data_IF_939745787486
#
_entry.id   IF_939745787486
#
_cell.length_a   1.000
_cell.length_b   1.000
_cell.length_c   1.000
_cell.angle_alpha   90.00
_cell.angle_beta   90.00
_cell.angle_gamma   90.00
#
_symmetry.space_group_name_H-M   'P 1'
#
loop_
_entity.id
_entity.type
_entity.pdbx_description
1 polymer ?
#
# COMPACT_ATOMS: atom_id res chain seq x y z
N UNK A 1 -15.85 23.82 -1.89
CA UNK A 1 -15.58 23.62 -0.97
C UNK A 1 -15.78 23.93 0.59
N UNK A 2 -15.98 23.24 1.42
CA UNK A 2 -16.55 23.58 3.05
C UNK A 2 -15.19 24.09 3.29
N UNK A 3 -14.87 25.30 3.27
CA UNK A 3 -13.82 26.26 3.58
C UNK A 3 -13.14 25.06 5.42
N UNK A 4 -14.30 24.87 6.04
CA UNK A 4 -13.99 24.34 7.56
C UNK A 4 -13.73 23.03 7.25
N UNK A 5 -13.98 22.23 6.44
CA UNK A 5 -13.61 20.93 6.20
C UNK A 5 -11.81 20.86 5.89
N UNK A 6 -11.39 21.87 4.87
CA UNK A 6 -10.09 21.93 4.66
C UNK A 6 -9.32 22.21 5.97
N UNK A 7 -9.80 23.13 6.72
CA UNK A 7 -9.27 23.77 7.88
C UNK A 7 -8.87 22.34 8.72
N UNK A 8 -10.10 21.80 8.94
CA UNK A 8 -9.85 20.33 9.53
C UNK A 8 -8.85 19.32 9.30
N UNK A 9 -8.59 19.09 7.99
CA UNK A 9 -7.93 18.27 7.59
C UNK A 9 -6.24 18.78 7.39
N UNK A 10 -6.22 20.10 6.93
CA UNK A 10 -4.97 21.19 7.40
C UNK A 10 -4.21 20.18 8.94
N UNK A 11 -5.18 20.51 9.77
CA UNK A 11 -4.92 20.65 11.48
C UNK A 11 -4.58 19.31 11.81
N UNK A 12 -4.99 18.27 10.99
CA UNK A 12 -5.45 16.43 11.28
C UNK A 12 -3.80 16.39 10.66
N UNK A 13 -3.31 17.06 9.32
CA UNK A 13 -2.03 16.70 8.76
C UNK A 13 -0.98 17.31 9.71
N UNK A 14 -1.14 18.61 10.12
CA UNK A 14 0.02 19.30 11.06
C UNK A 14 0.05 18.26 12.46
N UNK A 15 -0.88 17.87 13.05
CA UNK A 15 -0.70 16.77 13.99
C UNK A 15 0.00 15.73 13.77
N UNK A 16 -0.69 14.94 12.61
CA UNK A 16 0.33 13.75 11.99
C UNK A 16 1.90 13.97 11.95
N UNK A 17 2.04 15.46 11.21
CA UNK A 17 3.54 15.83 10.86
C UNK A 17 4.10 15.97 12.48
N UNK A 18 3.46 16.55 13.30
CA UNK A 18 3.72 16.54 15.11
C UNK A 18 4.31 15.40 15.63
N UNK A 19 4.11 13.95 14.77
CA UNK A 19 4.39 12.99 15.92
C UNK A 19 3.28 12.85 17.43
N UNK A 20 2.38 13.45 17.46
CA UNK A 20 1.92 13.32 18.66
C UNK A 20 0.78 12.67 19.31
N UNK A 21 0.70 11.63 17.87
CA UNK A 21 -0.37 10.08 18.30
C UNK A 21 0.79 9.22 17.94
N UNK A 22 2.13 9.67 17.76
CA UNK A 22 3.03 8.63 16.80
C UNK A 22 2.61 8.87 15.62
N UNK A 23 3.71 8.97 14.99
CA UNK A 23 3.73 8.94 13.56
C UNK A 23 3.75 7.97 12.39
N UNK A 24 4.03 6.78 13.33
CA UNK A 24 4.69 5.74 12.85
C UNK A 24 3.25 4.72 11.90
N UNK A 25 3.31 4.54 10.69
CA UNK A 25 2.29 3.89 9.93
C UNK A 25 2.62 2.49 9.68
N UNK A 26 2.26 1.54 9.55
CA UNK A 26 2.66 0.12 9.72
C UNK A 26 3.89 -0.28 8.13
N UNK A 27 4.12 0.60 6.97
CA UNK A 27 5.39 0.76 6.11
C UNK A 27 6.01 1.34 6.79
N UNK A 28 6.50 2.34 7.93
CA UNK A 28 7.54 2.67 8.71
C UNK A 28 8.15 1.65 9.49
N UNK A 29 7.81 0.59 9.58
CA UNK A 29 8.78 -0.51 9.53
C UNK A 29 9.08 -1.29 9.15
N UNK A 30 10.40 -0.63 8.49
CA UNK A 30 11.22 -1.25 7.48
C UNK A 30 12.99 -0.92 7.80
N UNK A 31 13.45 -1.53 7.12
CA UNK A 31 14.92 -1.52 6.98
C UNK A 31 15.28 -0.10 6.73
N UNK A 32 16.24 0.30 7.72
CA UNK A 32 16.99 1.80 8.27
C UNK A 32 17.44 2.35 7.04
N UNK A 33 18.36 1.56 6.15
CA UNK A 33 19.16 1.54 5.41
C UNK A 33 18.87 1.83 3.74
N UNK A 34 17.33 1.84 3.31
CA UNK A 34 16.54 1.48 2.18
C UNK A 34 17.02 3.08 1.34
N UNK A 35 17.65 3.07 0.41
CA UNK A 35 17.18 4.29 -0.71
C UNK A 35 16.07 4.36 -1.17
N UNK A 36 15.44 5.39 -0.98
CA UNK A 36 14.26 5.35 -1.44
C UNK A 36 14.66 5.22 -3.25
N UNK A 37 15.93 5.76 -3.61
CA UNK A 37 15.80 5.34 -5.32
C UNK A 37 15.87 4.04 -5.64
N UNK A 38 16.17 3.33 -5.00
CA UNK A 38 16.63 2.08 -5.38
C UNK A 38 15.81 0.57 -5.70
N UNK A 39 16.11 -0.32 -6.26
CA UNK A 39 15.26 -1.54 -6.59
C UNK A 39 14.90 -2.47 -5.16
N UNK A 40 15.95 -2.17 -4.54
CA UNK A 40 15.43 -2.84 -2.89
C UNK A 40 14.65 -2.43 -2.50
N UNK A 41 14.67 -0.80 -2.49
CA UNK A 41 13.33 -0.16 -1.49
C UNK A 41 12.02 -0.51 -2.71
N UNK A 42 12.13 -0.28 -3.56
CA UNK A 42 10.82 -0.65 -4.62
C UNK A 42 9.77 -1.83 -4.29
N UNK A 43 11.19 -3.13 -4.07
CA UNK A 43 10.88 -4.45 -4.33
C UNK A 43 10.56 -5.13 -2.56
N UNK A 44 10.96 -4.17 -1.81
CA UNK A 44 10.74 -4.31 -0.17
C UNK A 44 9.07 -3.95 -0.51
N UNK A 45 8.85 -2.77 -0.70
CA UNK A 45 7.47 -2.35 -0.72
C UNK A 45 6.62 -3.24 -1.70
N UNK A 46 6.89 -4.13 -2.59
CA UNK A 46 5.78 -4.52 -3.35
C UNK A 46 5.04 -5.77 -2.99
N UNK A 47 6.74 -6.55 -2.52
CA UNK A 47 6.39 -7.85 -1.93
C UNK A 47 5.28 -8.07 -0.78
N UNK A 48 5.54 -7.58 -0.09
CA UNK A 48 4.79 -7.71 1.10
C UNK A 48 3.19 -7.05 1.19
N UNK A 49 3.18 -5.96 0.12
CA UNK A 49 1.78 -5.54 0.18
C UNK A 49 0.77 -6.75 -0.80
N UNK A 50 1.44 -7.49 -1.35
CA UNK A 50 0.60 -8.54 -2.09
C UNK A 50 0.16 -9.44 -0.96
N UNK A 51 0.90 -9.57 0.73
CA UNK A 51 0.16 -10.40 1.30
C UNK A 51 0.06 -9.80 2.45
N UNK A 52 -0.70 -8.25 2.42
CA UNK A 52 -1.67 -7.37 3.10
C UNK A 52 -2.84 -7.61 3.11
N UNK A 53 -3.31 -8.88 3.04
CA UNK A 53 -4.74 -9.52 2.96
C UNK A 53 -5.34 -10.29 4.05
N UNK A 54 -6.26 -9.76 4.63
CA UNK A 54 -7.09 -10.03 6.13
C UNK A 54 -5.73 -10.87 7.31
N UNK A 55 -4.63 -9.26 7.50
CA UNK A 55 -4.26 -9.64 8.67
C UNK A 55 -3.68 -8.66 9.61
N UNK A 56 -3.01 -8.66 10.18
CA UNK A 56 -2.60 -7.06 10.74
C UNK A 56 -1.50 -6.88 10.00
N UNK A 57 -1.61 -5.60 9.57
CA UNK A 57 -0.26 -5.01 8.45
C UNK A 57 1.04 -4.39 9.65
N UNK A 58 0.88 -4.08 11.21
CA UNK A 58 2.20 -3.76 11.39
C UNK A 58 2.56 -5.63 11.48
N UNK A 59 2.20 -6.48 12.18
CA UNK A 59 2.69 -7.68 12.41
C UNK A 59 3.59 -8.05 10.44
N UNK A 60 2.95 -7.94 9.75
CA UNK A 60 3.33 -7.97 8.19
C UNK A 60 4.46 -7.41 8.30
N UNK A 61 4.68 -5.86 8.92
CA UNK A 61 6.21 -5.21 8.09
C UNK A 61 7.26 -5.25 9.24
N UNK A 62 6.76 -5.78 10.38
CA UNK A 62 7.63 -6.36 11.13
C UNK A 62 8.23 -7.86 10.45
N UNK A 63 7.18 -8.64 10.50
CA UNK A 63 8.20 -9.75 9.70
C UNK A 63 8.72 -9.83 8.46
N UNK A 64 8.77 -8.66 7.16
CA UNK A 64 9.29 -8.44 6.04
C UNK A 64 10.84 -7.85 6.38
N UNK A 65 10.30 -6.85 7.58
CA UNK A 65 11.96 -5.84 7.88
C UNK A 65 13.05 -7.06 8.16
N UNK A 66 12.31 -8.15 9.25
CA UNK A 66 12.90 -9.26 9.95
C UNK A 66 13.78 -10.06 9.15
N UNK A 67 12.42 -10.34 7.74
CA UNK A 67 12.84 -11.47 6.36
C UNK A 67 13.96 -10.67 5.98
N UNK A 68 14.19 -9.46 5.51
CA UNK A 68 14.91 -8.67 4.54
C UNK A 68 16.55 -8.57 5.16
N UNK A 69 16.37 -7.90 6.95
CA UNK A 69 17.28 -8.19 7.29
C UNK A 69 18.57 -9.16 7.89
N UNK A 70 17.56 -10.48 7.45
CA UNK A 70 18.22 -11.28 7.82
C UNK A 70 19.01 -12.85 6.80
N UNK A 71 20.46 -12.60 6.38
CA UNK A 71 21.19 -13.27 5.23
C UNK A 71 20.96 -14.14 5.09
N UNK A 72 19.64 -15.30 5.51
CA UNK A 72 19.49 -16.40 5.33
C UNK A 72 18.10 -16.17 4.78
N UNK A 73 17.08 -15.78 4.50
CA UNK A 73 16.47 -15.12 4.03
C UNK A 73 15.87 -14.06 3.18
N UNK A 74 16.56 -13.21 3.05
CA UNK A 74 16.56 -11.86 2.32
C UNK A 74 16.87 -12.13 1.02
N UNK A 75 17.24 -13.24 0.19
CA UNK A 75 17.28 -13.87 -0.83
C UNK A 75 15.78 -13.56 -1.35
N UNK A 76 14.76 -13.69 -0.56
CA UNK A 76 13.41 -14.04 -0.78
C UNK A 76 13.03 -12.18 -1.98
N UNK A 77 13.58 -11.58 -1.69
CA UNK A 77 13.15 -10.00 -2.20
C UNK A 77 14.47 -9.64 -3.59
N UNK A 78 15.07 -10.51 -4.16
CA UNK A 78 15.90 -10.46 -5.22
C UNK A 78 14.64 -11.47 -6.20
N UNK A 79 14.01 -11.25 -7.20
CA UNK A 79 13.03 -12.04 -7.97
C UNK A 79 14.09 -13.37 -8.90
N UNK A 80 15.40 -12.88 -8.93
CA UNK A 80 16.28 -13.72 -10.46
C UNK A 80 16.60 -14.84 -8.82
N UNK A 81 16.85 -14.48 -7.55
CA UNK A 81 17.12 -15.56 -7.05
C UNK A 81 16.05 -16.50 -6.53
N UNK A 82 15.00 -15.37 -6.19
CA UNK A 82 13.68 -16.50 -6.00
C UNK A 82 13.54 -17.78 -6.79
N UNK A 83 13.83 -17.37 -8.50
CA UNK A 83 13.47 -18.14 -9.20
C UNK A 83 14.76 -19.03 -9.63
N UNK A 84 15.69 -19.33 -8.78
CA UNK A 84 17.10 -20.41 -8.78
C UNK A 84 16.63 -21.35 -7.51
N UNK A 85 15.55 -20.97 -6.88
CA UNK A 85 15.67 -22.06 -5.55
C UNK A 85 14.39 -22.48 -5.81
N UNK A 86 14.39 -23.86 -5.01
CA UNK A 86 12.96 -24.66 -5.24
C UNK A 86 11.88 -24.02 -4.02
N UNK A 87 10.60 -24.64 -4.31
CA UNK A 87 9.63 -24.07 -3.66
C UNK A 87 9.59 -24.20 -1.81
N UNK A 88 10.48 -25.08 -1.37
CA UNK A 88 10.47 -25.19 -0.26
C UNK A 88 11.47 -24.34 0.41
N UNK A 89 12.70 -24.41 -0.40
CA UNK A 89 14.03 -23.07 0.23
C UNK A 89 12.92 -21.96 0.77
N UNK A 90 12.36 -21.53 -0.86
CA UNK A 90 11.75 -20.10 -0.62
C UNK A 90 10.55 -20.25 0.44
N UNK A 91 9.87 -20.75 0.98
CA UNK A 91 8.54 -21.25 1.66
C UNK A 91 9.36 -21.40 3.57
N UNK A 92 10.35 -21.83 3.61
CA UNK A 92 11.26 -21.98 4.69
C UNK A 92 11.64 -20.02 5.21
N UNK A 93 12.11 -19.42 4.04
CA UNK A 93 12.58 -18.13 4.45
C UNK A 93 11.14 -17.36 4.52
N UNK A 94 10.06 -16.94 3.95
CA UNK A 94 9.17 -16.60 4.06
C UNK A 94 8.44 -16.91 5.36
N UNK A 95 8.59 -18.25 5.92
CA UNK A 95 7.99 -18.60 7.04
C UNK A 95 8.59 -18.58 8.25
N UNK A 96 10.03 -18.31 8.58
CA UNK A 96 10.84 -18.17 9.52
C UNK A 96 10.04 -17.01 10.32
N UNK A 97 9.97 -15.92 9.66
CA UNK A 97 9.58 -14.48 10.60
C UNK A 97 8.29 -14.25 10.08
N UNK A 98 7.17 -15.71 9.79
CA UNK A 98 5.72 -15.46 9.75
C UNK A 98 5.30 -13.94 8.86
N UNK A 99 6.42 -14.01 7.68
CA UNK A 99 5.84 -12.85 6.60
C UNK A 99 4.59 -14.02 5.63
N UNK A 100 4.67 -15.47 5.56
CA UNK A 100 3.70 -15.41 4.84
C UNK A 100 3.02 -16.75 6.37
N UNK A 101 1.92 -16.45 6.21
CA UNK A 101 1.13 -17.21 7.29
C UNK A 101 0.49 -18.31 6.63
N UNK A 102 0.17 -18.44 5.37
CA UNK A 102 -0.21 -19.09 5.05
C UNK A 102 1.03 -19.85 3.83
N UNK A 103 1.60 -20.67 4.47
CA UNK A 103 3.04 -21.00 3.90
C UNK A 103 3.15 -21.77 1.98
N UNK A 104 1.81 -22.92 1.88
CA UNK A 104 1.75 -23.21 0.48
C UNK A 104 1.13 -21.64 0.11
N UNK A 105 -0.19 -21.10 -0.32
CA UNK A 105 -0.65 -20.61 -0.90
C UNK A 105 0.25 -19.31 -1.50
N UNK A 106 0.65 -18.38 0.15
CA UNK A 106 1.34 -17.25 0.24
C UNK A 106 2.89 -17.73 -0.66
N UNK A 107 3.43 -18.37 -0.19
CA UNK A 107 4.55 -18.86 -0.80
C UNK A 107 4.32 -19.04 -2.65
N UNK A 108 3.46 -19.69 -3.31
CA UNK A 108 3.05 -19.44 -4.27
C UNK A 108 2.40 -18.72 -5.39
N UNK A 109 2.09 -17.33 -4.39
CA UNK A 109 1.70 -15.95 -4.86
C UNK A 109 2.78 -14.95 -4.70
N UNK A 110 4.01 -15.47 -3.98
CA UNK A 110 5.07 -14.58 -3.90
C UNK A 110 5.95 -15.16 -5.17
N UNK A 111 6.26 -16.24 -4.91
CA UNK A 111 7.07 -16.99 -6.73
C UNK A 111 6.39 -16.53 -7.80
N UNK A 112 4.57 -16.06 -7.73
CA UNK A 112 4.53 -16.02 -9.15
C UNK A 112 4.54 -14.94 -9.47
N UNK A 113 4.46 -13.69 -8.49
CA UNK A 113 4.86 -12.01 -8.81
C UNK A 113 6.53 -12.03 -9.44
N UNK A 114 7.88 -12.54 -8.19
CA UNK A 114 8.70 -12.64 -8.58
C UNK A 114 8.97 -13.15 -10.43
N UNK A 115 8.31 -14.48 -10.77
CA UNK A 115 8.08 -14.74 -11.80
C UNK A 115 7.90 -13.86 -13.06
N UNK A 116 6.84 -13.48 -12.83
CA UNK A 116 6.32 -11.72 -13.61
C UNK A 116 7.18 -10.51 -13.76
N UNK A 117 7.96 -10.25 -13.11
CA UNK A 117 9.02 -9.45 -12.60
C UNK A 117 10.25 -9.63 -13.67
N UNK A 118 10.46 -10.88 -13.26
CA UNK A 118 11.52 -11.43 -14.12
C UNK A 118 11.34 -11.83 -15.91
N UNK A 119 10.15 -12.55 -15.87
CA UNK A 119 9.99 -12.72 -17.14
C UNK A 119 9.46 -11.29 -18.37
N UNK A 120 9.42 -10.44 -17.82
CA UNK A 120 8.45 -9.33 -18.02
C UNK A 120 9.36 -7.86 -18.05
N UNK A 121 9.58 -7.54 -16.58
CA UNK A 121 10.82 -6.59 -16.43
C UNK A 121 12.08 -6.58 -15.60
N UNK A 122 12.63 -7.65 -16.57
CA UNK A 122 14.47 -7.61 -16.24
C UNK A 122 14.36 -7.79 -14.17
N UNK A 123 12.81 -8.42 -13.67
CA UNK A 123 13.23 -8.51 -11.99
C UNK A 123 12.80 -7.42 -11.26
N UNK A 124 12.96 -6.50 -11.88
CA UNK A 124 12.67 -5.40 -11.50
C UNK A 124 11.40 -4.08 -11.42
N UNK A 125 10.85 -4.03 -10.05
CA UNK A 125 9.39 -3.45 -9.99
C UNK A 125 9.99 -1.57 -11.11
N UNK A 126 11.05 -1.09 -10.53
CA UNK A 126 11.52 -0.13 -11.33
C UNK A 126 10.90 0.32 -12.76
N UNK A 127 11.82 -1.14 -13.50
CA UNK A 127 11.62 -1.52 -15.24
C UNK A 127 10.19 -1.27 -15.25
N UNK A 128 9.60 -2.66 -14.12
CA UNK A 128 7.95 -2.42 -14.35
C UNK A 128 7.37 -1.08 -14.34
N UNK A 129 7.45 -0.08 -13.44
CA UNK A 129 6.69 1.25 -13.97
C UNK A 129 7.56 1.96 -14.93
N UNK A 130 8.60 2.11 -15.25
CA UNK A 130 9.55 2.53 -16.28
C UNK A 130 8.88 1.81 -17.83
N UNK A 131 8.16 0.74 -17.69
CA UNK A 131 7.88 0.26 -19.07
C UNK A 131 6.35 0.72 -19.43
N UNK A 132 5.67 1.14 -18.45
CA UNK A 132 4.36 2.30 -18.38
C UNK A 132 4.41 3.36 -18.44
N UNK A 133 5.59 4.23 -18.88
CA UNK A 133 6.47 5.48 -18.56
C UNK A 133 5.72 6.13 -16.92
N UNK A 134 6.09 5.42 -16.08
CA UNK A 134 5.48 5.74 -15.00
C UNK A 134 4.04 6.11 -14.57
N UNK A 135 3.05 5.72 -15.71
CA UNK A 135 1.75 6.24 -15.30
C UNK A 135 1.13 4.86 -14.65
N UNK A 136 0.71 5.73 -13.56
CA UNK A 136 -0.20 5.06 -12.73
C UNK A 136 -1.42 3.86 -13.08
N UNK A 137 -1.96 4.86 -14.37
CA UNK A 137 -3.19 4.11 -14.92
C UNK A 137 -2.63 2.44 -15.46
N UNK A 138 -1.95 3.22 -16.44
CA UNK A 138 -1.51 2.17 -17.39
C UNK A 138 -1.27 1.17 -16.42
N UNK A 139 -0.05 1.23 -15.64
CA UNK A 139 0.22 0.17 -14.56
C UNK A 139 -1.12 -0.45 -13.78
N UNK A 140 -1.96 0.32 -13.36
CA UNK A 140 -3.43 -0.78 -12.44
C UNK A 140 -3.98 -1.24 -13.68
N UNK A 141 -4.19 -0.72 -15.21
CA UNK A 141 -4.67 -0.89 -16.19
C UNK A 141 -4.08 -2.90 -16.66
N UNK A 142 -2.77 -2.74 -16.93
CA UNK A 142 -2.18 -3.93 -17.19
C UNK A 142 -2.29 -4.80 -16.06
N UNK A 143 -2.38 -4.75 -14.79
CA UNK A 143 -2.27 -5.14 -13.29
C UNK A 143 -3.98 -5.79 -13.44
N UNK A 144 -5.13 -5.05 -13.30
CA UNK A 144 -6.16 -5.29 -12.91
C UNK A 144 -7.00 -6.11 -14.43
N UNK A 145 -6.93 -5.52 -15.77
CA UNK A 145 -7.33 -5.62 -16.52
C UNK A 145 -6.74 -7.22 -17.70
N UNK A 146 -5.67 -6.51 -17.85
CA UNK A 146 -4.79 -7.63 -19.02
C UNK A 146 -4.14 -8.59 -18.36
N UNK A 147 -3.29 -8.47 -17.17
CA UNK A 147 -2.82 -9.68 -16.80
C UNK A 147 -2.48 -9.77 -15.30
N UNK A 148 -4.60 -10.04 -14.77
CA UNK A 148 -4.65 -9.90 -13.29
C UNK A 148 -3.95 -11.47 -12.77
N UNK A 149 -4.01 -12.54 -13.35
CA UNK A 149 -3.54 -13.76 -12.81
C UNK A 149 -1.93 -13.56 -12.67
N UNK A 150 -1.38 -13.00 -13.32
CA UNK A 150 -0.32 -12.78 -12.49
C UNK A 150 0.17 -11.73 -11.74
N UNK A 151 -0.28 -10.84 -11.93
CA UNK A 151 -0.34 -10.34 -9.94
C UNK A 151 -1.32 -10.88 -8.92
N UNK A 152 -1.00 -12.20 -8.63
CA UNK A 152 -2.27 -12.33 -7.78
C UNK A 152 -2.30 -11.91 -6.76
N UNK A 153 -3.15 -11.27 -5.92
CA UNK A 153 -3.54 -10.42 -4.07
C UNK A 153 -3.48 -9.10 -4.83
N UNK A 154 -2.22 -8.32 -5.18
CA UNK A 154 -1.65 -7.32 -5.76
C UNK A 154 -2.59 -6.43 -6.80
N UNK A 155 -3.07 -7.51 -7.77
CA UNK A 155 -4.13 -6.86 -8.82
C UNK A 155 -5.67 -6.30 -8.24
N UNK A 156 -5.63 -6.71 -6.79
CA UNK A 156 -6.87 -6.82 -6.22
C UNK A 156 -7.31 -4.87 -6.19
N UNK A 157 -8.32 -4.71 -6.49
CA UNK A 157 -9.30 -3.10 -6.22
C UNK A 157 -8.48 -2.18 -5.05
N UNK A 158 -8.43 -2.96 -3.64
CA UNK A 158 -7.95 -2.88 -2.60
C UNK A 158 -6.49 -2.55 -2.56
N UNK A 159 -5.92 -3.68 -2.58
CA UNK A 159 -4.02 -3.61 -2.78
C UNK A 159 -3.47 -2.94 -3.30
N UNK A 160 -4.20 -3.27 -4.83
CA UNK A 160 -3.01 -2.54 -5.86
C UNK A 160 -2.95 -0.98 -6.12
N UNK A 161 -4.48 -0.47 -4.90
CA UNK A 161 -4.49 0.99 -5.11
C UNK A 161 -3.81 1.52 -3.85
N UNK A 162 -3.27 0.80 -2.95
CA UNK A 162 -2.84 1.00 -1.26
C UNK A 162 -1.25 0.66 -2.07
N UNK A 163 -0.77 -0.64 -2.93
CA UNK A 163 0.35 -1.03 -3.33
C UNK A 163 1.33 0.74 -4.07
N UNK A 164 0.18 1.30 -4.94
CA UNK A 164 0.35 2.55 -5.52
C UNK A 164 0.63 3.88 -4.41
N UNK A 165 -0.01 3.76 -3.53
CA UNK A 165 -0.05 4.82 -2.64
C UNK A 165 1.59 4.46 -1.75
N UNK A 166 1.80 3.59 -1.14
CA UNK A 166 3.07 3.09 -0.60
C UNK A 166 4.37 2.91 -1.81
N UNK A 167 4.20 3.07 -2.69
CA UNK A 167 5.01 3.50 -3.64
C UNK A 167 5.17 4.84 -3.90
N UNK A 168 4.11 5.59 -3.95
CA UNK A 168 4.00 7.31 -4.24
C UNK A 168 5.12 7.78 -2.81
N UNK A 169 4.49 7.06 -1.58
CA UNK A 169 4.99 8.17 -0.19
C UNK A 169 6.56 7.28 -0.36
N UNK A 170 6.78 5.87 -0.35
CA UNK A 170 7.69 5.63 0.47
C UNK A 170 9.23 5.12 -0.99
N UNK A 171 8.68 5.58 -2.57
CA UNK A 171 9.95 5.85 -2.89
C UNK A 171 10.22 7.23 -3.94
N UNK A 172 11.56 7.29 -4.53
CA UNK A 172 11.07 8.47 -5.39
C UNK A 172 10.54 7.89 -6.87
N UNK A 173 10.24 7.35 -6.98
CA UNK A 173 9.43 6.90 -8.58
C UNK A 173 9.13 7.82 -8.86
N UNK A 174 9.64 8.65 -10.29
CA UNK A 174 8.75 9.69 -11.30
C UNK A 174 7.26 9.65 -11.90
N UNK A 175 6.30 8.58 -10.37
CA UNK A 175 4.95 8.72 -11.24
C UNK A 175 4.16 9.38 -11.42
N UNK A 176 3.49 9.20 -12.73
CA UNK A 176 2.41 10.57 -13.21
C UNK A 176 1.36 9.97 -12.93
N UNK A 177 0.23 10.93 -12.63
CA UNK A 177 -1.14 10.53 -12.79
C UNK A 177 -1.43 9.96 -11.02
N UNK A 178 -0.70 10.63 -10.04
CA UNK A 178 -0.99 10.28 -8.65
C UNK A 178 -2.09 10.89 -8.12
N UNK A 179 -2.70 12.18 -8.59
CA UNK A 179 -3.86 12.49 -8.17
C UNK A 179 -5.11 11.46 -8.50
N UNK A 180 -4.94 9.84 -9.14
CA UNK A 180 -5.74 8.96 -9.49
C UNK A 180 -5.72 8.13 -8.62
N UNK A 181 -4.23 8.01 -7.68
CA UNK A 181 -4.85 6.88 -6.69
C UNK A 181 -5.86 7.28 -5.39
N UNK A 182 -7.08 7.14 -5.38
CA UNK A 182 -7.79 6.93 -4.39
C UNK A 182 -7.54 6.58 -3.31
N UNK A 183 -8.41 7.49 -2.51
CA UNK A 183 -7.85 7.25 -1.01
C UNK A 183 -8.29 5.51 -0.39
N UNK A 184 -7.42 5.15 0.19
CA UNK A 184 -7.85 3.65 0.94
C UNK A 184 -8.90 3.22 1.79
N UNK A 185 -9.97 2.97 0.88
CA UNK A 185 -10.94 2.59 2.15
C UNK A 185 -11.36 1.38 3.00
N UNK A 186 -9.97 1.60 3.96
CA UNK A 186 -10.06 0.45 5.00
C UNK A 186 -11.32 0.67 6.42
N UNK A 187 -11.34 -0.14 6.99
CA UNK A 187 -12.24 0.27 8.20
C UNK A 187 -11.96 1.50 9.18
N UNK A 188 -10.82 1.97 9.13
CA UNK A 188 -10.62 2.83 9.64
C UNK A 188 -10.66 4.68 8.74
N UNK A 189 -10.32 4.62 8.02
CA UNK A 189 -10.53 5.50 6.55
C UNK A 189 -12.88 5.69 6.90
N UNK A 190 -13.34 4.67 6.64
CA UNK A 190 -14.49 4.59 6.46
C UNK A 190 -14.79 5.27 7.54
N UNK A 191 -14.53 4.94 8.71
CA UNK A 191 -14.95 5.64 10.09
C UNK A 191 -14.90 7.05 10.27
N UNK A 192 -13.44 7.57 9.67
CA UNK A 192 -13.11 9.10 9.83
C UNK A 192 -13.84 9.71 8.85
N UNK A 193 -14.13 8.87 7.70
CA UNK A 193 -15.22 9.51 6.46
C UNK A 193 -16.51 9.91 6.90
N UNK A 194 -16.69 9.14 7.75
CA UNK A 194 -18.45 8.95 8.29
C UNK A 194 -17.96 10.24 9.54
N UNK A 195 -17.38 10.12 10.32
CA UNK A 195 -16.89 11.29 11.39
C UNK A 195 -16.98 12.44 11.28
N UNK A 196 -16.16 12.76 10.20
CA UNK A 196 -16.35 14.20 9.51
C UNK A 196 -17.75 14.19 8.56
N UNK A 197 -18.61 13.44 8.34
CA UNK A 197 -19.96 13.77 8.00
C UNK A 197 -19.70 13.39 6.09
N UNK A 198 -18.93 13.12 5.67
CA UNK A 198 -18.92 12.97 4.29
C UNK A 198 -19.74 11.59 3.92
N UNK A 199 -20.08 11.16 4.35
CA UNK A 199 -21.09 10.30 4.49
C UNK A 199 -22.09 9.81 5.40
N UNK A 200 -22.99 9.16 4.92
CA UNK A 200 -24.36 8.57 6.05
C UNK A 200 -24.12 7.46 6.46
N UNK A 201 -25.29 7.39 8.27
CA UNK A 201 -25.00 6.17 8.46
C UNK A 201 -25.25 4.95 7.49
N UNK A 202 -26.58 5.66 6.89
CA UNK A 202 -27.28 4.39 5.46
C UNK A 202 -26.11 4.03 4.54
N UNK A 203 -24.80 4.82 4.02
CA UNK A 203 -23.93 4.49 3.47
C UNK A 203 -22.95 3.95 4.00
N UNK A 204 -22.52 4.16 5.47
CA UNK A 204 -21.78 3.02 6.21
C UNK A 204 -22.08 1.41 5.80
N UNK A 205 -23.31 1.31 6.21
CA UNK A 205 -23.87 -0.04 6.22
C UNK A 205 -24.12 -0.72 5.09
N UNK A 206 -23.98 0.24 3.73
CA UNK A 206 -23.94 -0.43 2.35
C UNK A 206 -22.86 -1.03 2.27
N UNK A 207 -23.23 -2.25 1.43
CA UNK A 207 -22.16 -3.14 0.49
C UNK A 207 -21.31 -2.23 -0.51
N UNK A 208 -21.47 -1.44 -0.83
CA UNK A 208 -20.80 -0.28 -2.16
C UNK A 208 -20.26 1.04 -0.96
N UNK A 209 -20.25 0.59 0.62
CA UNK A 209 -19.88 1.80 1.77
C UNK A 209 -18.03 2.20 0.55
N UNK A 210 -17.53 1.32 0.15
CA UNK A 210 -16.20 1.72 -0.39
C UNK A 210 -16.26 3.15 -2.18
N UNK A 211 -17.02 2.57 -2.30
CA UNK A 211 -17.19 3.84 -3.49
C UNK A 211 -18.04 5.04 -3.01
N UNK A 212 -18.65 5.18 -2.16
CA UNK A 212 -19.40 5.81 -1.66
C UNK A 212 -18.28 6.76 -1.39
N UNK A 213 -17.38 6.08 -0.07
CA UNK A 213 -16.52 6.86 0.26
C UNK A 213 -15.38 7.64 -0.80
N UNK A 214 -14.82 6.98 -1.80
CA UNK A 214 -13.82 7.28 -2.57
C UNK A 214 -14.98 8.46 -3.23
N UNK A 215 -15.86 8.36 -3.44
CA UNK A 215 -16.73 9.70 -3.96
C UNK A 215 -17.00 10.89 -3.95
N UNK A 216 -17.25 11.03 -2.38
CA UNK A 216 -17.34 11.82 -1.38
C UNK A 216 -15.72 12.54 -0.71
N UNK A 217 -14.50 11.59 -1.22
CA UNK A 217 -13.51 12.33 -1.19
C UNK A 217 -13.04 13.32 -2.62
N UNK A 218 -13.40 12.34 -3.77
CA UNK A 218 -13.42 13.46 -5.05
C UNK A 218 -13.85 14.12 -4.49
N UNK A 219 -14.82 14.63 -4.97
CA UNK A 219 -16.13 15.85 -4.43
C UNK A 219 -15.54 16.43 -3.41
N UNK A 220 -15.62 15.86 -2.16
CA UNK A 220 -14.49 17.07 -0.97
C UNK A 220 -13.62 18.13 -1.64
N UNK A 221 -12.63 17.31 -2.21
CA UNK A 221 -11.35 17.86 -2.80
C UNK A 221 -11.47 18.88 -3.82
N UNK A 222 -12.61 18.25 -5.02
CA UNK A 222 -12.61 18.91 -6.00
C UNK A 222 -12.23 20.53 -6.29
N UNK A 223 -11.15 21.02 -6.97
CA UNK A 223 -10.89 21.96 -7.54
C UNK A 223 -10.09 22.70 -6.15
N UNK A 224 -9.59 21.58 -5.29
CA UNK A 224 -8.58 21.96 -4.21
C UNK A 224 -7.14 21.45 -5.20
N UNK A 225 -6.14 22.15 -4.47
CA UNK A 225 -4.47 21.59 -5.00
C UNK A 225 -4.30 19.91 -4.16
N UNK A 226 -5.40 19.74 -3.34
CA UNK A 226 -5.21 18.64 -2.57
C UNK A 226 -5.48 17.39 -3.25
N UNK A 227 -5.37 16.06 -2.89
CA UNK A 227 -5.68 15.04 -3.93
C UNK A 227 -5.99 13.88 -2.31
N UNK A 228 -7.10 13.14 -2.21
CA UNK A 228 -7.68 12.49 -1.13
C UNK A 228 -6.37 11.87 -0.50
N UNK A 229 -5.65 11.39 -0.66
CA UNK A 229 -4.70 10.34 -0.59
C UNK A 229 -3.46 11.29 0.21
N UNK A 230 -3.55 12.50 0.36
CA UNK A 230 -2.59 13.62 0.96
C UNK A 230 -2.84 13.18 2.39
N UNK A 231 -4.09 13.07 2.36
CA UNK A 231 -4.61 13.05 3.96
C UNK A 231 -4.58 11.22 4.71
N UNK A 232 -4.49 10.46 4.15
CA UNK A 232 -4.68 8.82 3.86
C UNK A 232 -3.79 8.71 5.56
N UNK A 233 -2.44 8.79 5.72
CA UNK A 233 -1.84 8.51 7.05
C UNK A 233 -2.87 9.46 8.33
N UNK A 234 -2.74 11.14 8.00
CA UNK A 234 -3.87 11.12 8.74
C UNK A 234 -5.05 11.08 9.39
N UNK A 235 -5.82 10.77 8.69
CA UNK A 235 -6.97 9.92 8.83
C UNK A 235 -7.35 9.05 9.22
N UNK A 236 -6.01 7.77 8.75
CA UNK A 236 -6.15 6.67 9.67
C UNK A 236 -5.63 6.60 11.00
N UNK A 237 -4.89 7.70 11.11
CA UNK A 237 -4.25 7.63 12.87
C UNK A 237 -5.04 8.11 13.80
N UNK A 238 -5.86 8.97 13.38
CA UNK A 238 -7.15 9.67 14.21
C UNK A 238 -8.11 8.84 14.09
N UNK A 239 -8.35 7.96 13.68
CA UNK A 239 -9.24 6.73 13.58
C UNK A 239 -8.60 5.59 14.33
N UNK A 240 -7.53 5.12 14.44
CA UNK A 240 -6.48 4.06 15.04
C UNK A 240 -6.64 4.89 16.52
N UNK A 241 -5.97 5.99 16.73
CA UNK A 241 -6.19 6.37 17.69
C UNK A 241 -7.33 6.80 18.98
N UNK A 242 -8.66 6.55 18.16
CA UNK A 242 -10.45 6.87 18.85
C UNK A 242 -10.68 7.92 18.72
N UNK A 243 -9.90 8.90 17.88
CA UNK A 243 -10.48 10.09 17.46
C UNK A 243 -10.56 11.08 18.81
N UNK A 244 -9.03 10.97 19.34
CA UNK A 244 -8.58 11.75 20.46
C UNK A 244 -8.81 13.22 20.38
N UNK A 245 -8.44 14.01 19.08
CA UNK A 245 -9.11 15.27 19.27
C UNK A 245 -9.96 15.65 18.21
N UNK A 246 -10.77 16.35 18.77
CA UNK A 246 -12.12 16.95 18.32
C UNK A 246 -11.79 17.79 16.98
N UNK A 247 -12.54 17.82 16.27
CA UNK A 247 -12.17 19.07 14.69
C UNK A 247 -13.19 19.72 14.55
#
# INVERSE_FOLDING_TARGET
MNQELLNKLEHLTEIYKSGYWGSNVPEDTRPKNLDPNSEENAIFYTLPTALDYQRNSNTLWKSATATFEDNETSFVFNPQEVMNKDFIEVQAALTKYSLALQKNKQTQIWIRLCQTLVNNFNGKVTDFFAYFDNDIQKVRHYMQVERKKDFPYLSGKKLCNYWLYVMYQYTNLPLINTDQIYIATDRHIIRATHKLGLITDEEVESTKVQDYVIKAWIEALKGTNYVPIDFQSALWLWSRNGFKEEL
#
